data_IF_730644118546
#
_entry.id   IF_730644118546
#
_cell.length_a   1.000
_cell.length_b   1.000
_cell.length_c   1.000
_cell.angle_alpha   90.00
_cell.angle_beta   90.00
_cell.angle_gamma   90.00
#
_symmetry.space_group_name_H-M   'P 1'
#
loop_
_entity.id
_entity.type
_entity.pdbx_description
1 polymer ?
#
# COMPACT_ATOMS: atom_id res chain seq x y z
N UNK A 1 25.12 20.92 -46.98
CA UNK A 1 26.19 20.18 -48.05
C UNK A 1 26.92 18.88 -47.38
N UNK A 2 26.40 18.04 -46.55
CA UNK A 2 27.01 17.27 -45.94
C UNK A 2 26.03 15.85 -45.89
N UNK A 3 25.16 15.77 -47.38
CA UNK A 3 24.23 14.32 -47.62
C UNK A 3 24.28 13.53 -48.92
N UNK A 4 25.89 13.24 -49.08
CA UNK A 4 26.52 12.60 -50.06
C UNK A 4 27.11 11.74 -50.34
N UNK A 5 28.19 11.62 -49.03
CA UNK A 5 28.61 10.41 -49.02
C UNK A 5 27.96 9.01 -48.40
N UNK A 6 27.00 9.02 -48.05
CA UNK A 6 26.10 7.54 -47.95
C UNK A 6 25.79 6.75 -49.30
N UNK A 7 26.94 6.74 -50.18
CA UNK A 7 26.27 5.67 -51.42
C UNK A 7 27.42 5.14 -52.30
N UNK A 8 28.94 5.03 -52.00
CA UNK A 8 29.38 3.98 -52.20
C UNK A 8 30.61 3.08 -51.21
N UNK A 9 29.69 2.60 -50.50
CA UNK A 9 30.44 1.06 -50.01
C UNK A 9 29.09 -0.39 -49.54
N UNK A 10 28.52 -0.24 -50.76
CA UNK A 10 27.98 -1.28 -51.19
C UNK A 10 28.00 -1.69 -52.45
N UNK A 11 28.95 -2.91 -52.80
CA UNK A 11 29.03 -4.04 -53.53
C UNK A 11 30.55 -4.29 -53.52
N UNK A 12 31.17 -5.13 -52.83
CA UNK A 12 32.23 -6.69 -53.58
C UNK A 12 32.46 -7.35 -52.37
N UNK A 13 32.35 -8.40 -52.80
CA UNK A 13 32.29 -10.23 -52.13
C UNK A 13 32.19 -11.19 -51.17
N UNK A 14 31.32 -11.59 -51.60
CA UNK A 14 31.35 -12.72 -51.05
C UNK A 14 31.96 -13.73 -50.29
N UNK A 15 31.55 -15.01 -49.10
CA UNK A 15 32.44 -15.72 -48.36
C UNK A 15 31.37 -16.12 -47.68
N UNK A 16 30.94 -17.24 -47.76
CA UNK A 16 30.20 -17.72 -47.26
C UNK A 16 30.45 -18.91 -46.08
N UNK A 17 30.54 -18.53 -44.45
CA UNK A 17 30.64 -19.07 -42.77
C UNK A 17 29.43 -19.13 -42.72
N UNK A 18 28.57 -20.39 -42.16
CA UNK A 18 27.50 -20.41 -41.66
C UNK A 18 28.18 -20.91 -40.48
N UNK A 19 28.33 -19.83 -39.51
CA UNK A 19 28.17 -19.68 -38.15
C UNK A 19 27.45 -19.32 -37.68
N UNK A 20 26.20 -20.49 -37.23
CA UNK A 20 24.74 -20.10 -36.46
C UNK A 20 25.01 -19.49 -35.01
N UNK A 21 25.47 -18.50 -34.85
CA UNK A 21 25.68 -17.77 -33.66
C UNK A 21 24.16 -17.21 -33.54
N UNK A 22 23.51 -17.75 -33.05
CA UNK A 22 21.83 -17.08 -32.39
C UNK A 22 22.24 -16.04 -31.43
N UNK A 23 21.98 -14.95 -31.51
CA UNK A 23 22.14 -13.83 -30.66
C UNK A 23 21.56 -14.39 -29.51
N UNK A 24 22.95 -14.16 -28.49
CA UNK A 24 22.71 -13.99 -27.03
C UNK A 24 21.66 -13.40 -26.08
N UNK A 25 20.03 -13.26 -26.13
CA UNK A 25 19.77 -12.40 -25.63
C UNK A 25 20.46 -11.71 -24.36
N UNK A 26 21.00 -10.66 -24.25
CA UNK A 26 21.21 -10.24 -22.87
C UNK A 26 20.36 -10.73 -21.83
N UNK A 27 21.69 -11.08 -20.50
CA UNK A 27 20.68 -12.15 -19.40
C UNK A 27 20.63 -10.89 -18.78
N UNK A 28 19.19 -10.89 -18.45
CA UNK A 28 18.64 -9.49 -17.77
C UNK A 28 19.45 -9.47 -16.84
N UNK A 29 20.06 -8.50 -15.69
CA UNK A 29 20.81 -8.47 -14.34
C UNK A 29 20.04 -9.16 -13.54
N UNK A 30 20.51 -9.85 -12.42
CA UNK A 30 20.00 -10.23 -10.93
C UNK A 30 19.02 -9.82 -10.35
N UNK A 31 20.05 -8.30 -10.38
CA UNK A 31 19.54 -7.04 -9.70
C UNK A 31 19.22 -5.79 -10.46
N UNK A 32 17.28 -5.42 -10.55
CA UNK A 32 17.08 -4.08 -11.43
C UNK A 32 17.31 -3.05 -9.81
N UNK A 33 17.77 -2.07 -10.26
CA UNK A 33 17.80 -0.89 -9.39
C UNK A 33 17.64 0.30 -10.10
N UNK A 34 16.94 0.13 -11.04
CA UNK A 34 16.21 1.55 -12.25
C UNK A 34 15.16 1.98 -11.24
N UNK A 35 14.65 1.66 -10.86
CA UNK A 35 13.14 1.85 -10.48
C UNK A 35 13.57 3.21 -9.09
N UNK A 36 12.96 4.23 -9.37
CA UNK A 36 13.07 5.11 -8.78
C UNK A 36 12.69 5.39 -6.52
N UNK A 37 11.85 3.92 -6.62
CA UNK A 37 11.00 3.80 -5.40
C UNK A 37 11.71 2.54 -4.61
N UNK A 38 11.46 1.29 -5.45
CA UNK A 38 12.52 0.48 -4.84
C UNK A 38 13.59 -0.10 -5.85
N UNK A 39 14.49 -1.01 -4.61
CA UNK A 39 15.56 -2.13 -5.77
C UNK A 39 14.78 -3.87 -5.38
N UNK A 40 14.74 -4.43 -6.38
CA UNK A 40 14.81 -5.83 -6.64
C UNK A 40 15.53 -6.54 -7.44
N UNK A 41 15.71 -7.82 -6.49
CA UNK A 41 16.67 -9.00 -7.04
C UNK A 41 16.33 -10.05 -7.44
N UNK A 42 15.87 -10.87 -8.73
CA UNK A 42 15.53 -11.72 -9.38
C UNK A 42 16.57 -13.06 -9.85
N UNK A 43 16.68 -14.35 -8.82
CA UNK A 43 17.02 -15.29 -9.41
C UNK A 43 16.23 -16.46 -9.54
N UNK A 44 16.63 -17.47 -10.69
CA UNK A 44 16.57 -18.40 -11.27
C UNK A 44 17.35 -19.25 -11.50
N UNK A 45 17.13 -20.17 -10.72
CA UNK A 45 18.12 -21.36 -10.53
C UNK A 45 18.39 -21.98 -9.22
N UNK A 46 19.26 -22.51 -9.12
CA UNK A 46 20.26 -22.78 -7.67
C UNK A 46 20.29 -21.10 -7.08
N UNK A 47 19.10 -20.87 -6.27
CA UNK A 47 19.44 -19.54 -4.99
C UNK A 47 19.60 -20.38 -4.00
N UNK A 48 20.47 -20.17 -3.04
CA UNK A 48 21.03 -20.51 -1.62
C UNK A 48 21.10 -18.95 -0.67
N UNK A 49 20.06 -19.43 0.72
CA UNK A 49 19.60 -17.90 1.74
C UNK A 49 20.78 -18.53 3.05
N UNK A 50 21.39 -17.58 3.05
CA UNK A 50 22.35 -17.23 4.38
C UNK A 50 21.86 -16.61 5.60
N UNK A 51 20.65 -16.82 5.97
CA UNK A 51 19.65 -15.80 6.72
C UNK A 51 20.70 -14.48 8.00
N UNK A 52 21.39 -15.88 8.66
CA UNK A 52 22.34 -14.89 9.65
C UNK A 52 23.33 -13.78 9.07
N UNK A 53 23.55 -14.06 7.91
CA UNK A 53 24.52 -12.99 7.72
C UNK A 53 23.82 -12.32 6.11
N UNK A 54 22.31 -12.07 6.15
CA UNK A 54 21.53 -11.37 5.22
C UNK A 54 22.04 -12.06 3.92
N UNK A 55 22.42 -12.89 3.39
CA UNK A 55 22.64 -13.03 2.50
C UNK A 55 22.16 -14.38 1.39
N UNK A 56 22.48 -13.69 0.12
CA UNK A 56 21.67 -14.82 -1.01
C UNK A 56 22.76 -15.06 -2.53
N UNK A 57 23.08 -16.48 -2.19
CA UNK A 57 23.72 -16.94 -3.29
C UNK A 57 23.11 -17.01 -4.42
N UNK A 58 23.70 -17.00 -5.78
CA UNK A 58 23.30 -17.74 -7.27
C UNK A 58 24.36 -18.71 -7.33
N UNK A 59 23.85 -20.00 -7.57
CA UNK A 59 25.05 -20.73 -8.04
C UNK A 59 24.79 -21.10 -9.62
N UNK A 60 26.19 -20.09 -10.68
CA UNK A 60 25.68 -20.53 -11.80
C UNK A 60 25.62 -22.21 -12.20
N UNK A 61 24.99 -22.37 -12.96
CA UNK A 61 25.22 -23.81 -13.77
C UNK A 61 27.46 -23.87 -14.76
N UNK A 62 27.30 -25.11 -14.66
CA UNK A 62 28.73 -25.29 -14.98
C UNK A 62 29.18 -24.58 -16.23
N UNK A 63 28.36 -24.37 -17.04
CA UNK A 63 28.65 -24.03 -18.39
C UNK A 63 28.32 -22.06 -18.40
N UNK A 64 27.93 -21.68 -17.32
CA UNK A 64 27.49 -20.30 -17.33
C UNK A 64 28.13 -19.59 -16.14
N UNK A 65 29.60 -20.22 -15.63
CA UNK A 65 30.37 -19.22 -14.85
C UNK A 65 31.04 -18.35 -15.71
N UNK A 66 30.95 -16.74 -15.12
CA UNK A 66 31.37 -15.64 -15.40
C UNK A 66 32.81 -16.06 -14.67
N UNK A 67 33.78 -15.43 -15.26
CA UNK A 67 35.19 -15.15 -14.75
C UNK A 67 34.31 -14.01 -13.09
N UNK A 68 33.94 -13.11 -13.26
CA UNK A 68 33.96 -12.13 -12.46
C UNK A 68 32.69 -12.50 -11.50
N UNK A 69 33.13 -12.29 -10.46
CA UNK A 69 31.63 -12.94 -9.33
C UNK A 69 30.74 -10.86 -9.29
N UNK A 70 29.26 -11.13 -9.47
CA UNK A 70 28.74 -9.95 -9.45
C UNK A 70 28.14 -9.80 -7.78
N UNK A 71 28.16 -8.70 -6.98
CA UNK A 71 27.53 -7.87 -5.72
C UNK A 71 26.86 -7.66 -5.81
N UNK A 72 25.44 -7.10 -5.06
CA UNK A 72 24.62 -6.25 -5.01
C UNK A 72 24.24 -6.24 -3.53
N UNK A 73 23.60 -4.76 -3.24
CA UNK A 73 23.40 -4.81 -1.29
C UNK A 73 22.15 -3.81 -1.43
N UNK A 74 21.23 -4.64 -1.76
CA UNK A 74 20.24 -3.65 -1.76
C UNK A 74 18.86 -3.71 -0.39
N UNK A 75 18.24 -2.68 -0.50
CA UNK A 75 17.01 -2.69 0.89
C UNK A 75 15.72 -3.82 0.31
N UNK A 76 15.72 -5.07 0.81
CA UNK A 76 14.70 -5.43 0.87
C UNK A 76 13.25 -5.00 1.03
N UNK A 77 12.61 -3.89 0.97
CA UNK A 77 11.84 -3.08 1.51
C UNK A 77 10.89 -2.32 -0.07
N UNK A 78 10.15 -2.49 0.12
CA UNK A 78 9.33 -1.41 -0.91
C UNK A 78 9.87 0.07 -1.23
N UNK A 79 10.41 0.72 -0.30
CA UNK A 79 11.57 2.22 -0.48
C UNK A 79 12.79 1.92 0.02
N UNK A 80 13.64 1.95 -1.39
CA UNK A 80 15.06 1.76 -1.20
C UNK A 80 16.00 3.19 -0.39
N UNK A 81 15.02 4.28 -0.04
CA UNK A 81 15.78 5.22 0.74
C UNK A 81 15.65 4.80 1.91
N UNK A 82 14.66 3.90 2.73
CA UNK A 82 14.82 4.05 3.99
C UNK A 82 16.19 3.68 4.36
N UNK A 83 16.44 4.42 4.94
CA UNK A 83 18.10 4.31 5.72
C UNK A 83 18.23 3.35 7.18
N UNK A 84 17.51 3.14 7.53
CA UNK A 84 17.02 2.22 9.30
C UNK A 84 17.13 0.87 8.53
N UNK A 85 16.60 0.70 7.72
CA UNK A 85 16.50 -0.54 6.88
C UNK A 85 17.88 -1.38 6.48
N UNK A 86 18.02 -2.41 6.85
CA UNK A 86 19.64 -2.83 7.06
C UNK A 86 19.24 -3.43 5.59
N UNK A 87 20.70 -3.72 5.29
CA UNK A 87 20.30 -4.30 3.21
C UNK A 87 20.92 -5.80 3.34
N UNK A 88 19.94 -6.76 2.20
CA UNK A 88 20.58 -8.08 1.77
C UNK A 88 21.35 -8.13 1.63
N UNK A 89 22.34 -8.48 1.02
CA UNK A 89 23.14 -8.63 0.14
C UNK A 89 23.60 -9.88 -1.13
N UNK A 90 22.93 -9.26 -2.61
CA UNK A 90 22.97 -10.90 -3.38
C UNK A 90 24.06 -11.17 -4.22
N UNK A 91 24.85 -11.98 -4.12
CA UNK A 91 26.08 -12.37 -4.91
C UNK A 91 26.04 -13.57 -5.86
N UNK A 92 26.27 -13.63 -7.21
CA UNK A 92 26.33 -14.63 -8.09
C UNK A 92 27.90 -15.35 -7.60
N UNK A 93 28.02 -16.71 -7.60
CA UNK A 93 29.23 -17.06 -7.44
C UNK A 93 29.83 -17.70 -8.51
N UNK A 94 31.10 -17.52 -8.58
CA UNK A 94 32.09 -17.69 -9.49
C UNK A 94 32.87 -19.04 -9.45
N UNK A 95 33.38 -19.95 -10.75
CA UNK A 95 34.36 -21.05 -10.50
C UNK A 95 35.19 -21.20 -9.65
N UNK A 96 35.55 -20.11 -8.91
CA UNK A 96 36.86 -20.31 -7.88
C UNK A 96 35.93 -20.41 -6.37
N UNK A 97 34.66 -20.21 -6.13
CA UNK A 97 33.72 -19.80 -4.44
C UNK A 97 32.87 -21.14 -4.70
N UNK A 98 33.50 -22.02 -3.66
CA UNK A 98 32.08 -23.51 -3.42
C UNK A 98 31.27 -23.00 -2.84
N UNK A 99 29.94 -23.46 -2.99
CA UNK A 99 28.90 -23.22 -2.98
C UNK A 99 28.69 -23.97 -1.44
N UNK A 100 28.02 -23.09 -0.24
CA UNK A 100 27.53 -23.87 0.93
C UNK A 100 26.87 -25.05 0.94
N UNK A 101 26.36 -26.00 0.82
CA UNK A 101 25.82 -27.46 1.11
C UNK A 101 24.11 -26.45 1.69
N UNK A 102 23.34 -27.56 0.83
CA UNK A 102 21.72 -26.63 1.62
C UNK A 102 21.51 -27.81 2.57
N UNK A 103 21.11 -26.71 3.45
CA UNK A 103 20.58 -27.31 4.56
C UNK A 103 19.14 -28.23 4.40
N UNK A 104 18.59 -27.23 4.01
CA UNK A 104 17.21 -28.20 2.97
C UNK A 104 17.39 -27.22 1.68
N UNK A 105 16.43 -28.30 1.14
CA UNK A 105 15.78 -27.87 -0.49
C UNK A 105 14.36 -27.65 -0.68
N UNK A 106 13.83 -27.10 -1.26
CA UNK A 106 12.42 -26.52 -1.57
C UNK A 106 11.93 -26.93 -2.67
N UNK A 107 10.89 -26.76 -3.37
CA UNK A 107 10.57 -27.35 -4.87
C UNK A 107 9.75 -25.77 -5.42
N UNK A 108 9.00 -24.77 -4.34
CA UNK A 108 8.67 -23.13 -4.45
C UNK A 108 9.36 -22.22 -4.45
N UNK A 109 9.37 -21.44 -5.46
CA UNK A 109 9.72 -20.19 -4.95
C UNK A 109 9.82 -19.46 -3.82
N UNK A 110 10.40 -18.18 -3.25
CA UNK A 110 11.37 -17.75 -1.98
C UNK A 110 10.99 -16.38 -2.54
N UNK A 111 10.43 -15.55 -1.44
CA UNK A 111 10.54 -13.86 -1.60
C UNK A 111 11.39 -13.56 0.45
N UNK A 112 12.34 -12.71 0.12
CA UNK A 112 12.91 -12.48 0.83
C UNK A 112 12.51 -10.93 1.21
N UNK A 113 12.49 -10.49 2.12
CA UNK A 113 11.72 -9.23 2.04
C UNK A 113 11.77 -8.30 3.96
N UNK A 114 11.76 -7.56 4.05
CA UNK A 114 11.59 -6.45 5.38
C UNK A 114 10.40 -6.42 5.95
N UNK A 115 10.13 -6.76 7.13
CA UNK A 115 9.00 -6.42 7.74
C UNK A 115 8.90 -5.22 8.92
N UNK A 116 10.18 -4.92 8.87
CA UNK A 116 10.22 -3.31 9.85
C UNK A 116 10.07 -2.29 9.16
N UNK A 117 10.49 -1.05 9.44
CA UNK A 117 10.55 0.18 9.34
C UNK A 117 8.96 1.12 9.04
N UNK A 118 8.69 1.57 7.87
CA UNK A 118 7.33 2.15 7.84
C UNK A 118 6.06 1.05 7.93
N UNK A 119 6.12 0.92 9.31
CA UNK A 119 4.81 0.38 10.11
C UNK A 119 4.51 0.64 11.15
N UNK A 120 3.45 -0.03 11.62
CA UNK A 120 2.70 0.95 12.91
C UNK A 120 1.57 1.33 12.85
N UNK A 121 1.02 2.23 11.58
CA UNK A 121 -0.12 2.68 11.46
C UNK A 121 -1.26 1.75 10.13
N UNK A 122 -2.30 1.85 9.94
CA UNK A 122 -3.07 1.27 8.86
C UNK A 122 -2.03 1.87 7.64
N UNK A 123 -2.55 3.46 7.58
CA UNK A 123 -1.47 3.44 5.86
C UNK A 123 -0.64 3.15 5.62
N UNK A 124 0.23 3.23 6.37
CA UNK A 124 1.99 2.57 6.10
C UNK A 124 2.05 0.72 6.18
N UNK A 125 1.18 -0.10 6.88
CA UNK A 125 0.96 -1.09 6.91
C UNK A 125 0.29 -1.70 5.49
N UNK A 126 -0.10 -1.33 5.07
CA UNK A 126 -0.86 -1.21 3.58
C UNK A 126 -0.13 -0.63 2.56
N UNK A 127 0.24 0.42 2.60
CA UNK A 127 1.28 1.22 1.73
C UNK A 127 2.59 0.94 1.25
N UNK A 128 3.41 -0.11 2.50
CA UNK A 128 4.74 -0.11 2.48
C UNK A 128 5.18 -1.67 2.54
N UNK A 129 3.73 -2.54 3.23
CA UNK A 129 4.02 -4.12 3.44
C UNK A 129 2.87 -4.54 2.48
N UNK A 130 1.71 -4.88 2.67
CA UNK A 130 0.87 -5.69 2.09
C UNK A 130 0.45 -5.05 0.77
N UNK A 131 0.29 -4.12 0.13
CA UNK A 131 0.07 -3.85 -0.96
C UNK A 131 1.41 -4.18 -1.74
N UNK A 132 2.82 -4.11 -1.48
CA UNK A 132 3.70 -4.79 -2.13
C UNK A 132 3.81 -5.88 -2.02
N UNK A 133 3.26 -6.74 -1.29
CA UNK A 133 3.68 -8.06 -1.24
C UNK A 133 2.33 -8.63 -1.90
N UNK A 134 1.30 -8.24 -2.39
CA UNK A 134 0.23 -8.44 -3.65
C UNK A 134 0.65 -8.02 -4.50
N UNK A 135 1.39 -6.96 -4.68
CA UNK A 135 1.76 -6.86 -5.88
C UNK A 135 3.01 -7.91 -6.66
N UNK A 136 3.64 -7.79 -5.50
CA UNK A 136 5.02 -9.15 -6.12
C UNK A 136 4.60 -10.58 -5.90
N UNK A 137 3.15 -10.69 -5.27
CA UNK A 137 3.50 -12.60 -4.65
C UNK A 137 1.85 -12.97 -5.42
N UNK A 138 1.15 -12.04 -5.68
CA UNK A 138 -0.36 -12.74 -5.51
C UNK A 138 -0.52 -13.05 -7.12
N UNK A 139 0.52 -13.14 -8.06
CA UNK A 139 0.48 -14.05 -9.26
C UNK A 139 0.97 -15.38 -9.17
N UNK A 140 1.45 -15.61 -8.02
CA UNK A 140 2.38 -17.48 -7.56
C UNK A 140 1.00 -18.10 -6.53
N UNK A 141 -0.70 -17.33 -6.30
CA UNK A 141 -1.55 -17.78 -6.07
C UNK A 141 -1.00 -18.91 -4.59
N UNK A 142 -0.47 -18.09 -3.96
CA UNK A 142 0.00 -19.16 -2.32
C UNK A 142 1.64 -19.82 -2.38
N UNK A 143 1.88 -20.12 -3.48
CA UNK A 143 3.31 -21.44 -4.05
C UNK A 143 4.53 -19.93 -3.61
N UNK A 144 4.61 -19.51 -2.67
CA UNK A 144 6.22 -19.13 -2.53
C UNK A 144 5.79 -19.14 -0.75
N UNK A 145 7.54 -19.42 -0.88
CA UNK A 145 7.75 -19.24 1.25
C UNK A 145 8.52 -17.56 0.77
N UNK A 146 7.79 -17.02 2.76
CA UNK A 146 8.14 -15.69 2.71
C UNK A 146 9.59 -16.00 4.05
N UNK A 147 11.14 -15.34 3.46
CA UNK A 147 12.05 -15.32 4.42
C UNK A 147 11.76 -13.71 4.79
N UNK A 148 11.17 -13.35 5.83
CA UNK A 148 11.49 -12.00 6.81
C UNK A 148 12.45 -11.98 7.15
N UNK A 149 13.08 -10.62 6.94
CA UNK A 149 13.97 -9.83 7.94
C UNK A 149 13.34 -8.86 8.43
N UNK A 150 14.04 -8.93 9.53
CA UNK A 150 13.32 -7.77 10.92
C UNK A 150 12.07 -8.06 10.78
N UNK A 151 11.75 -9.60 11.30
CA UNK A 151 10.31 -10.17 11.67
C UNK A 151 9.42 -9.52 12.73
N UNK A 152 8.70 -9.00 12.52
CA UNK A 152 7.51 -8.04 13.46
C UNK A 152 6.09 -9.64 14.02
N UNK A 153 6.33 -10.08 14.86
CA UNK A 153 5.08 -10.86 15.10
C UNK A 153 4.00 -9.98 15.45
N UNK A 154 4.24 -9.09 15.69
CA UNK A 154 2.17 -8.60 15.78
C UNK A 154 1.85 -8.01 14.61
N UNK A 155 2.59 -7.76 13.74
CA UNK A 155 2.24 -7.80 12.59
C UNK A 155 1.62 -8.71 11.97
N UNK A 156 2.33 -9.86 12.14
CA UNK A 156 2.18 -11.12 11.85
C UNK A 156 0.62 -11.75 11.84
N UNK A 157 0.56 -11.49 13.96
CA UNK A 157 -0.84 -11.80 13.89
C UNK A 157 -1.90 -11.14 13.85
N UNK A 158 -1.65 -9.80 13.52
CA UNK A 158 -2.59 -8.76 13.12
C UNK A 158 -3.53 -9.02 11.53
N UNK A 159 -2.11 -9.29 10.43
CA UNK A 159 -2.63 -9.55 9.61
C UNK A 159 -2.24 -10.94 8.50
N UNK A 160 -2.24 -11.75 9.78
CA UNK A 160 -2.38 -12.85 9.41
C UNK A 160 -3.13 -13.70 8.74
N UNK A 161 -4.31 -13.34 8.29
CA UNK A 161 -4.89 -13.89 6.95
C UNK A 161 -5.07 -13.43 5.59
N UNK A 162 -4.17 -12.55 5.37
CA UNK A 162 -3.84 -11.95 4.48
C UNK A 162 -2.74 -12.25 4.06
N UNK A 163 -1.59 -12.76 4.75
CA UNK A 163 -0.08 -12.76 4.90
C UNK A 163 -0.03 -14.95 4.65
N UNK A 164 -0.91 -15.39 4.87
CA UNK A 164 -1.54 -17.02 4.75
C UNK A 164 -2.28 -17.22 3.65
N UNK A 165 -2.75 -16.12 2.98
CA UNK A 165 -3.53 -16.33 1.65
C UNK A 165 -2.52 -15.91 0.08
N UNK A 166 -1.66 -14.95 0.90
CA UNK A 166 -0.71 -14.62 0.35
C UNK A 166 1.04 -15.66 -0.37
N UNK A 167 1.02 -16.63 0.95
CA UNK A 167 1.88 -17.54 1.11
C UNK A 167 1.08 -18.81 1.82
N UNK A 168 0.89 -20.05 1.47
CA UNK A 168 1.08 -21.06 2.04
C UNK A 168 1.73 -21.88 2.80
N UNK A 169 3.03 -21.53 3.22
CA UNK A 169 3.97 -22.04 4.02
C UNK A 169 4.33 -21.45 4.78
N UNK A 170 4.94 -21.70 6.04
CA UNK A 170 5.47 -20.72 7.28
C UNK A 170 6.67 -19.98 7.12
N UNK A 171 6.07 -18.69 7.40
CA UNK A 171 7.19 -17.77 7.31
C UNK A 171 8.44 -17.90 8.42
N UNK A 172 9.68 -17.69 7.62
CA UNK A 172 10.67 -17.73 8.29
C UNK A 172 11.40 -16.53 8.29
N UNK A 173 11.68 -16.56 10.19
CA UNK A 173 12.33 -15.35 10.37
C UNK A 173 14.21 -15.34 9.93
N UNK A 174 14.51 -14.60 8.80
CA UNK A 174 15.63 -14.56 7.99
C UNK A 174 16.54 -14.52 8.77
N UNK A 175 16.92 -13.42 9.83
CA UNK A 175 17.73 -13.50 10.62
C UNK A 175 18.00 -14.29 11.91
N UNK A 176 17.39 -15.13 12.16
CA UNK A 176 17.02 -15.98 12.95
C UNK A 176 17.44 -17.79 12.20
N UNK A 177 17.62 -17.53 10.79
CA UNK A 177 17.78 -18.74 10.23
C UNK A 177 19.27 -19.00 10.10
N UNK A 178 19.82 -20.07 11.18
CA UNK A 178 20.83 -20.79 10.81
C UNK A 178 21.57 -21.47 9.53
N UNK A 179 20.59 -22.17 9.24
CA UNK A 179 20.24 -23.15 8.00
C UNK A 179 21.00 -22.42 6.38
N UNK A 180 21.30 -23.05 5.48
CA UNK A 180 21.24 -22.81 4.07
C UNK A 180 20.34 -23.27 3.93
N UNK A 181 19.11 -22.56 2.77
CA UNK A 181 18.07 -23.06 2.17
C UNK A 181 18.29 -22.82 0.66
N UNK A 182 17.68 -23.64 0.53
CA UNK A 182 17.99 -23.70 -1.08
C UNK A 182 16.69 -23.87 -2.35
N UNK A 183 16.61 -23.02 -3.28
CA UNK A 183 15.30 -22.85 -3.89
C UNK A 183 15.98 -22.21 -5.39
N UNK A 184 14.45 -22.81 -6.38
CA UNK A 184 14.75 -22.85 -7.91
C UNK A 184 14.01 -21.29 -8.42
N UNK A 185 13.56 -20.79 -7.93
CA UNK A 185 13.40 -19.08 -7.75
C UNK A 185 13.69 -18.25 -6.53
N UNK A 186 14.55 -17.19 -6.51
CA UNK A 186 14.36 -16.54 -5.61
C UNK A 186 14.03 -14.71 -5.69
N UNK A 187 12.59 -13.88 -5.27
CA UNK A 187 13.28 -12.77 -5.53
C UNK A 187 13.08 -12.17 -3.73
N UNK A 188 14.66 -10.80 -3.65
CA UNK A 188 14.72 -9.89 -2.80
C UNK A 188 13.88 -8.75 -3.28
N UNK A 189 13.14 -8.28 -1.74
CA UNK A 189 12.72 -6.93 -2.23
C UNK A 189 11.40 -6.48 -2.37
N UNK A 190 10.62 -5.55 -2.49
CA UNK A 190 9.10 -5.80 -2.85
C UNK A 190 9.05 -4.50 -4.02
N UNK A 191 7.98 -5.47 -4.91
CA UNK A 191 7.82 -3.92 -6.07
C UNK A 191 7.14 -3.19 -5.53
N UNK A 192 7.00 -1.83 -5.56
CA UNK A 192 6.10 -0.23 -5.03
C UNK A 192 5.66 0.42 -6.26
N UNK A 193 4.81 0.31 -6.69
CA UNK A 193 4.25 2.10 -7.44
C UNK A 193 4.26 3.11 -7.17
N UNK A 194 3.89 3.08 -6.32
CA UNK A 194 3.36 4.62 -5.26
C UNK A 194 2.90 4.09 -4.19
N UNK A 195 2.65 5.79 -3.91
CA UNK A 195 1.68 5.33 -2.34
C UNK A 195 0.58 5.02 -2.34
N UNK A 196 -0.11 4.15 -1.28
CA UNK A 196 -1.45 3.72 -1.62
C UNK A 196 -1.79 3.19 -2.83
N UNK A 197 -1.24 2.70 -4.08
CA UNK A 197 -1.65 2.60 -5.47
C UNK A 197 -0.91 1.76 -6.33
N UNK A 198 -1.74 0.59 -7.32
CA UNK A 198 -1.22 -0.32 -8.19
C UNK A 198 -1.53 0.52 -9.47
N UNK A 199 -0.39 0.26 -10.08
CA UNK A 199 -0.53 1.44 -11.87
C UNK A 199 -0.61 -0.53 -12.06
N UNK A 200 -1.28 -0.50 -13.03
CA UNK A 200 -1.63 -2.21 -13.53
C UNK A 200 -0.90 -2.12 -14.64
N UNK A 201 -0.12 -0.62 -15.25
CA UNK A 201 0.54 -1.33 -16.41
C UNK A 201 2.06 -2.41 -16.17
N UNK A 202 2.11 -2.25 -14.85
CA UNK A 202 3.84 -2.44 -14.11
C UNK A 202 3.29 -3.55 -13.32
N UNK A 203 1.85 -3.83 -12.87
CA UNK A 203 1.71 -5.21 -12.12
C UNK A 203 2.07 -6.39 -12.92
N UNK A 204 1.90 -7.63 -12.28
CA UNK A 204 1.98 -8.89 -12.54
C UNK A 204 0.42 -9.26 -13.23
N UNK A 205 0.07 -9.84 -14.27
CA UNK A 205 -1.30 -9.71 -14.64
C UNK A 205 -2.08 -8.70 -14.51
N UNK A 206 -1.59 -7.52 -14.32
CA UNK A 206 -2.31 -5.73 -14.77
C UNK A 206 -3.32 -5.83 -13.69
N UNK A 207 -2.42 -6.52 -12.19
CA UNK A 207 -3.43 -6.35 -11.43
C UNK A 207 -3.81 -4.32 -10.91
N UNK A 208 -4.67 -4.25 -10.10
CA UNK A 208 -5.11 -3.15 -9.79
C UNK A 208 -5.34 -2.49 -8.57
N UNK A 209 -5.75 -1.77 -7.76
CA UNK A 209 -5.32 -1.13 -6.34
C UNK A 209 -7.63 -2.17 -6.44
N UNK A 210 -8.17 -1.91 -7.52
CA UNK A 210 -9.40 -2.92 -7.00
C UNK A 210 -9.94 -3.88 -7.09
N UNK A 211 -8.98 -4.92 -7.77
CA UNK A 211 -8.41 -6.23 -7.63
C UNK A 211 -7.71 -6.51 -5.90
N UNK A 212 -6.82 -5.48 -5.60
CA UNK A 212 -6.19 -6.03 -4.00
C UNK A 212 -7.71 -5.48 -3.18
N UNK A 213 -8.81 -4.81 -3.60
CA UNK A 213 -9.46 -4.42 -2.63
C UNK A 213 -10.45 -5.68 -2.29
N UNK A 214 -10.99 -6.04 -3.29
CA UNK A 214 -11.62 -6.99 -3.88
C UNK A 214 -10.97 -8.56 -2.81
N UNK A 215 -9.67 -8.82 -2.95
CA UNK A 215 -8.98 -9.52 -2.65
C UNK A 215 -8.86 -9.41 -0.94
N UNK A 216 -9.05 -7.94 -0.81
CA UNK A 216 -8.65 -8.20 0.76
C UNK A 216 -10.40 -8.33 1.42
N UNK A 217 -11.24 -8.05 1.00
CA UNK A 217 -12.60 -8.36 1.04
C UNK A 217 -13.19 -9.57 1.27
N UNK A 218 -12.64 -10.69 0.26
CA UNK A 218 -12.78 -11.97 -0.12
C UNK A 218 -11.48 -12.57 1.45
N UNK A 219 -10.71 -12.32 1.67
CA UNK A 219 -9.80 -13.06 2.98
C UNK A 219 -10.50 -12.88 4.17
N UNK A 220 -11.66 -11.69 4.19
CA UNK A 220 -12.35 -11.57 5.55
C UNK A 220 -13.55 -11.83 5.40
N UNK A 221 -13.62 -12.76 4.33
CA UNK A 221 -15.18 -13.07 4.29
C UNK A 221 -16.17 -12.18 4.28
N UNK A 222 -15.87 -10.85 3.39
CA UNK A 222 -16.73 -10.05 3.46
C UNK A 222 -17.83 -10.11 2.27
N UNK A 223 -18.96 -9.52 2.21
CA UNK A 223 -19.62 -9.95 0.36
C UNK A 223 -19.08 -10.01 -0.08
N UNK A 224 -19.42 -10.27 -1.08
CA UNK A 224 -18.79 -10.45 -2.63
C UNK A 224 -18.81 -8.78 -3.57
N UNK A 225 -18.41 -8.42 -4.67
CA UNK A 225 -18.96 -7.56 -5.95
C UNK A 225 -20.09 -7.67 -6.19
N UNK A 226 -20.86 -6.59 -6.27
CA UNK A 226 -22.16 -7.04 -6.77
C UNK A 226 -23.58 -6.68 -5.34
N UNK A 227 -22.95 -6.96 -4.23
CA UNK A 227 -24.06 -6.89 -3.11
C UNK A 227 -23.92 -4.85 -3.12
N UNK A 228 -25.18 -4.99 -2.72
CA UNK A 228 -25.49 -3.01 -2.91
C UNK A 228 -24.85 -2.77 -1.34
N UNK A 229 -24.65 -1.02 -0.90
CA UNK A 229 -24.04 -0.53 0.24
C UNK A 229 -25.50 -1.22 1.31
N UNK A 230 -25.05 -1.70 2.26
CA UNK A 230 -26.22 -1.78 3.36
C UNK A 230 -27.40 -0.87 3.59
N UNK A 231 -27.73 0.13 3.34
CA UNK A 231 -28.55 1.37 3.37
C UNK A 231 -29.65 0.66 2.06
N UNK A 232 -29.18 0.24 1.07
CA UNK A 232 -30.00 0.06 -0.08
C UNK A 232 -30.58 -0.98 -0.22
N UNK A 233 -29.54 -2.32 0.39
CA UNK A 233 -30.36 -3.68 0.85
C UNK A 233 -31.22 -3.54 2.12
N UNK A 234 -31.31 -3.04 2.74
CA UNK A 234 -32.15 -2.50 3.57
C UNK A 234 -33.45 -1.74 3.16
N UNK A 235 -33.59 -1.07 2.68
CA UNK A 235 -34.87 -0.21 2.02
C UNK A 235 -35.26 -0.83 0.88
N UNK A 236 -34.43 -1.73 -0.09
CA UNK A 236 -34.68 -2.83 -0.62
C UNK A 236 -35.57 -3.64 -0.04
N UNK A 237 -35.39 -4.19 1.07
CA UNK A 237 -35.82 -5.25 1.67
C UNK A 237 -37.54 -5.32 2.78
N UNK A 238 -37.75 -3.53 2.47
CA UNK A 238 -38.38 -3.03 3.28
C UNK A 238 -39.52 -2.58 2.27
N UNK A 239 -39.55 -2.16 0.75
CA UNK A 239 -40.05 -1.66 0.03
C UNK A 239 -41.76 -2.49 -0.16
N UNK A 240 -41.56 -3.69 0.52
CA UNK A 240 -42.72 -4.48 0.48
C UNK A 240 -43.60 -4.98 2.21
N UNK A 241 -43.35 -3.34 3.03
CA UNK A 241 -44.04 -3.12 4.14
C UNK A 241 -44.70 -1.70 4.32
N UNK A 242 -45.73 -1.65 3.96
CA UNK A 242 -46.98 -0.69 4.16
C UNK A 242 -46.90 0.44 4.97
N UNK A 243 -46.09 0.63 5.74
CA UNK A 243 -45.43 1.47 7.11
C UNK A 243 -44.59 2.28 7.00
N UNK A 244 -44.68 3.64 6.59
CA UNK A 244 -43.29 5.01 6.16
C UNK A 244 -42.33 4.37 7.61
N UNK A 245 -42.52 4.16 8.70
CA UNK A 245 -41.62 3.92 9.72
C UNK A 245 -40.60 2.95 9.64
N UNK A 246 -40.23 1.92 8.12
CA UNK A 246 -39.33 1.34 8.17
C UNK A 246 -38.19 1.48 7.18
N UNK A 247 -38.06 2.68 6.99
CA UNK A 247 -36.88 3.25 6.35
C UNK A 247 -35.69 3.58 7.18
N UNK A 248 -34.50 1.99 6.86
CA UNK A 248 -33.32 2.28 7.85
C UNK A 248 -32.30 3.47 7.48
N UNK A 249 -31.69 4.20 8.64
CA UNK A 249 -30.74 5.29 8.05
C UNK A 249 -29.60 4.62 7.69
N UNK A 250 -29.31 5.62 6.86
CA UNK A 250 -27.81 5.02 6.62
C UNK A 250 -26.76 5.31 7.79
N UNK A 251 -25.83 4.37 7.79
CA UNK A 251 -24.88 4.38 8.63
C UNK A 251 -23.62 4.36 8.47
N UNK A 252 -23.10 5.70 9.42
CA UNK A 252 -21.75 6.31 9.27
C UNK A 252 -20.58 6.03 9.85
N UNK A 253 -19.66 5.15 9.66
CA UNK A 253 -18.45 5.11 10.58
C UNK A 253 -18.10 6.45 10.86
N UNK A 254 -17.66 7.15 12.20
CA UNK A 254 -16.85 7.99 12.48
C UNK A 254 -15.98 8.16 13.21
N UNK A 255 -14.41 8.03 12.52
CA UNK A 255 -13.19 8.04 13.26
C UNK A 255 -12.77 9.23 14.22
N UNK A 256 -12.48 8.61 15.75
CA UNK A 256 -12.17 9.49 16.87
C UNK A 256 -10.81 9.34 16.88
N UNK A 257 -10.16 10.23 16.79
CA UNK A 257 -8.53 10.14 16.96
C UNK A 257 -8.21 10.64 18.27
N UNK A 258 -7.45 9.80 18.96
CA UNK A 258 -7.20 9.90 20.54
C UNK A 258 -6.11 10.62 20.08
N UNK A 259 -4.82 11.22 19.16
CA UNK A 259 -3.54 11.40 19.46
C UNK A 259 -3.29 12.59 18.44
N UNK A 260 -3.73 12.35 17.19
CA UNK A 260 -2.83 13.90 16.82
C UNK A 260 -4.36 14.16 15.60
N UNK A 261 -4.45 14.95 15.05
CA UNK A 261 -5.63 15.71 13.96
C UNK A 261 -6.88 14.98 14.82
N UNK A 262 -7.48 15.41 15.79
CA UNK A 262 -8.07 14.80 16.67
C UNK A 262 -9.31 15.51 16.39
N UNK A 263 -10.23 15.52 16.56
CA UNK A 263 -12.08 16.33 16.68
C UNK A 263 -11.85 17.13 17.68
N UNK A 264 -11.68 18.24 17.94
CA UNK A 264 -12.02 18.63 19.82
C UNK A 264 -13.45 18.67 20.17
N UNK A 265 -13.95 19.65 19.45
CA UNK A 265 -15.95 18.83 19.46
C UNK A 265 -16.62 17.78 19.26
N UNK A 266 -15.68 16.49 19.53
CA UNK A 266 -16.64 15.34 18.97
C UNK A 266 -17.62 15.27 19.45
N UNK A 267 -18.45 15.57 20.62
CA UNK A 267 -19.68 15.44 20.92
C UNK A 267 -20.89 16.57 20.25
N UNK A 268 -19.95 17.34 19.71
CA UNK A 268 -21.41 18.21 18.58
C UNK A 268 -21.65 17.57 17.35
N UNK A 269 -20.50 16.88 16.75
CA UNK A 269 -20.09 16.55 15.70
C UNK A 269 -21.18 15.02 15.49
N UNK A 270 -21.01 14.32 16.33
CA UNK A 270 -21.86 13.06 16.26
C UNK A 270 -23.56 13.62 15.86
N UNK A 271 -24.09 14.21 17.12
CA UNK A 271 -25.39 14.94 17.35
C UNK A 271 -25.80 15.55 16.07
N UNK A 272 -24.92 16.29 15.24
CA UNK A 272 -25.36 16.75 13.75
C UNK A 272 -25.28 15.94 12.37
N UNK A 273 -24.49 14.71 13.16
CA UNK A 273 -24.64 13.95 11.94
C UNK A 273 -25.64 12.45 12.27
N UNK A 274 -26.03 12.82 13.39
CA UNK A 274 -27.78 11.91 13.97
C UNK A 274 -28.61 12.90 13.00
N UNK A 275 -28.53 13.78 13.29
CA UNK A 275 -30.06 14.78 12.76
C UNK A 275 -29.79 15.34 11.22
N UNK A 276 -28.87 15.19 10.74
CA UNK A 276 -28.40 14.90 9.26
C UNK A 276 -29.19 14.10 8.74
N UNK A 277 -29.67 13.28 9.76
CA UNK A 277 -30.25 11.52 9.11
C UNK A 277 -29.65 10.63 9.05
N UNK A 278 -28.18 10.25 9.60
CA UNK A 278 -27.45 8.81 9.38
C UNK A 278 -28.02 8.29 11.13
N UNK A 279 -27.48 7.11 11.11
CA UNK A 279 -26.96 6.20 12.11
C UNK A 279 -25.24 6.55 12.43
N UNK A 280 -25.27 7.03 13.38
CA UNK A 280 -23.74 7.26 13.80
C UNK A 280 -22.95 5.70 14.52
N UNK A 281 -21.51 5.56 14.16
CA UNK A 281 -20.75 4.43 14.98
C UNK A 281 -19.51 5.44 14.99
N UNK A 282 -19.09 5.96 16.19
CA UNK A 282 -18.09 6.45 16.78
C UNK A 282 -17.30 5.57 17.15
N UNK A 283 -16.23 5.66 16.66
CA UNK A 283 -14.87 4.42 16.47
C UNK A 283 -13.48 5.68 16.75
N UNK A 284 -12.90 5.20 17.94
CA UNK A 284 -11.11 5.28 18.46
C UNK A 284 -10.63 3.81 17.82
N UNK A 285 -9.87 4.08 16.77
CA UNK A 285 -8.77 3.35 16.23
C UNK A 285 -7.88 2.74 17.42
N UNK A 286 -7.64 1.63 17.38
CA UNK A 286 -6.66 0.83 18.81
C UNK A 286 -5.92 -0.16 18.11
N UNK A 287 -5.00 0.14 18.22
CA UNK A 287 -3.88 -1.10 17.76
C UNK A 287 -4.55 -2.63 17.57
N UNK A 288 -4.84 -2.90 18.48
CA UNK A 288 -5.14 -4.00 19.48
C UNK A 288 -6.76 -4.65 18.98
N UNK A 289 -7.19 -3.71 17.76
CA UNK A 289 -8.36 -4.13 17.50
C UNK A 289 -8.37 -5.27 16.57
N UNK A 290 -8.82 -6.15 16.33
CA UNK A 290 -8.92 -7.14 15.49
C UNK A 290 -9.36 -6.73 14.29
N UNK A 291 -8.54 -6.74 13.16
CA UNK A 291 -8.86 -6.23 11.74
C UNK A 291 -10.39 -7.26 11.32
N UNK A 292 -10.26 -8.47 11.56
CA UNK A 292 -11.61 -9.58 11.42
C UNK A 292 -12.92 -8.70 11.63
N UNK A 293 -12.91 -8.55 13.01
CA UNK A 293 -14.11 -7.59 13.61
C UNK A 293 -14.36 -6.60 12.91
N UNK A 294 -13.31 -5.50 12.77
CA UNK A 294 -13.57 -3.69 12.34
C UNK A 294 -13.92 -4.14 10.95
N UNK A 295 -13.76 -4.89 10.41
CA UNK A 295 -13.75 -5.13 8.77
C UNK A 295 -15.36 -5.67 8.47
N UNK A 296 -15.94 -5.82 9.49
CA UNK A 296 -17.10 -6.41 9.56
C UNK A 296 -18.16 -5.18 9.70
N UNK A 297 -17.61 -4.46 10.87
CA UNK A 297 -18.38 -3.10 11.47
C UNK A 297 -17.87 -2.06 10.07
N UNK A 298 -16.64 -1.97 9.78
CA UNK A 298 -16.70 -1.43 8.52
C UNK A 298 -17.49 -1.06 7.27
N UNK A 299 -17.92 -2.61 6.45
CA UNK A 299 -18.32 -3.62 5.59
C UNK A 299 -20.25 -2.87 6.09
N UNK A 300 -20.70 -3.08 7.51
CA UNK A 300 -21.87 -2.78 7.34
C UNK A 300 -22.34 -1.26 7.57
N UNK A 301 -21.12 -0.36 7.29
CA UNK A 301 -21.84 1.54 7.11
C UNK A 301 -21.70 1.22 5.62
N UNK A 302 -22.23 2.64 5.57
CA UNK A 302 -22.78 3.06 4.12
C UNK A 302 -21.51 4.31 3.82
N UNK A 303 -21.04 4.88 5.17
CA UNK A 303 -19.83 5.65 5.22
C UNK A 303 -19.11 5.93 6.11
N UNK A 304 -17.40 6.13 5.92
CA UNK A 304 -16.41 6.44 6.52
C UNK A 304 -16.02 7.48 6.82
N UNK A 305 -16.17 8.24 7.58
CA UNK A 305 -15.84 9.38 7.78
C UNK A 305 -14.56 9.78 8.67
N UNK A 306 -13.73 10.51 8.43
CA UNK A 306 -13.01 10.97 9.51
C UNK A 306 -12.14 12.07 9.14
N UNK A 307 -11.08 12.99 10.23
CA UNK A 307 -9.99 13.30 9.43
C UNK A 307 -8.79 12.60 8.71
N UNK A 308 -8.24 13.59 7.67
CA UNK A 308 -7.39 12.92 6.54
C UNK A 308 -6.25 12.09 7.67
N UNK A 309 -5.98 11.08 7.18
CA UNK A 309 -4.63 10.27 7.90
C UNK A 309 -5.19 8.97 8.06
N UNK A 310 -4.22 8.03 8.57
CA UNK A 310 -4.15 6.51 8.87
C UNK A 310 -5.66 5.90 9.45
N UNK A 311 -6.20 6.38 9.90
CA UNK A 311 -7.35 5.95 10.34
C UNK A 311 -8.67 5.44 9.04
N UNK A 312 -8.60 6.62 8.05
CA UNK A 312 -9.12 6.16 6.89
C UNK A 312 -8.81 5.04 5.73
N UNK A 313 -7.67 4.65 5.95
CA UNK A 313 -7.29 3.27 4.90
C UNK A 313 -8.00 2.24 5.24
N UNK A 314 -9.01 2.00 6.40
CA UNK A 314 -9.95 1.25 6.58
C UNK A 314 -11.19 1.55 6.03
N UNK A 315 -11.10 1.79 4.37
CA UNK A 315 -11.87 2.05 3.51
C UNK A 315 -11.96 0.84 2.30
N UNK A 316 -10.86 -0.14 3.02
CA UNK A 316 -10.26 -1.28 2.02
C UNK A 316 -11.96 -2.01 1.96
N UNK A 317 -12.46 -1.89 3.49
CA UNK A 317 -13.58 -2.80 3.75
C UNK A 317 -15.20 -2.29 3.45
N UNK A 318 -14.82 -0.72 3.16
CA UNK A 318 -16.22 -0.41 2.78
C UNK A 318 -16.88 -1.51 1.58
N UNK A 319 -18.51 -1.17 1.14
CA UNK A 319 -18.58 -1.63 0.11
C UNK A 319 -18.62 -0.95 -1.51
N UNK A 320 -18.72 -1.26 -2.41
CA UNK A 320 -18.31 -1.02 -3.72
C UNK A 320 -19.91 0.39 -3.50
N UNK A 321 -19.74 1.79 -3.91
CA UNK A 321 -20.24 3.20 -4.11
C UNK A 321 -20.50 3.55 -2.73
N UNK A 322 -19.86 2.46 -1.41
CA UNK A 322 -20.01 3.49 -0.42
C UNK A 322 -19.13 4.93 -0.29
N UNK A 323 -19.34 5.76 0.81
CA UNK A 323 -19.23 6.81 0.34
C UNK A 323 -17.55 7.25 1.76
N UNK A 324 -16.37 7.73 1.40
CA UNK A 324 -15.49 8.21 2.33
C UNK A 324 -15.33 9.41 2.65
N UNK A 325 -15.65 9.84 3.17
CA UNK A 325 -15.87 11.10 3.74
C UNK A 325 -14.66 11.75 4.54
N UNK A 326 -13.22 12.45 3.74
CA UNK A 326 -12.21 13.07 4.44
C UNK A 326 -12.70 14.64 4.98
N UNK A 327 -12.80 15.15 6.47
CA UNK A 327 -12.38 15.77 6.96
C UNK A 327 -10.91 16.33 6.91
N UNK A 328 -10.56 17.20 5.67
CA UNK A 328 -9.32 18.08 4.82
C UNK A 328 -8.99 19.11 6.21
N UNK A 329 -7.90 18.65 6.98
CA UNK A 329 -7.21 20.10 7.66
C UNK A 329 -6.33 21.14 7.42
N UNK A 330 -6.35 21.92 7.73
CA UNK A 330 -6.21 23.69 7.23
C UNK A 330 -4.52 23.30 7.01
N UNK A 331 -4.35 24.09 5.79
CA UNK A 331 -3.11 23.88 5.70
C UNK A 331 -2.34 23.54 4.15
N UNK A 332 -3.15 23.81 2.67
CA UNK A 332 -3.04 23.18 1.39
C UNK A 332 -2.65 21.50 1.63
N UNK A 333 -3.88 21.08 2.74
CA UNK A 333 -4.03 19.63 2.49
C UNK A 333 -4.59 19.19 1.88
N UNK A 334 -5.59 19.48 0.82
CA UNK A 334 -6.38 18.78 -0.32
C UNK A 334 -5.45 18.14 -1.65
N UNK A 335 -4.28 18.52 -1.53
CA UNK A 335 -3.28 18.04 -2.49
C UNK A 335 -2.47 16.19 -2.04
N UNK A 336 -2.61 16.31 -0.43
CA UNK A 336 -2.12 15.58 0.01
C UNK A 336 -3.40 14.61 0.03
N UNK A 337 -4.45 14.91 0.44
CA UNK A 337 -5.99 14.18 0.79
C UNK A 337 -6.56 13.34 -0.35
N UNK A 338 -6.44 14.48 -1.97
CA UNK A 338 -6.66 13.35 -3.11
C UNK A 338 -5.56 12.35 -3.72
N UNK A 339 -4.13 13.04 -3.17
CA UNK A 339 -2.84 11.69 -3.73
C UNK A 339 -3.37 10.56 -2.97
N UNK A 340 -3.58 10.50 -1.58
CA UNK A 340 -2.94 9.10 -0.51
C UNK A 340 -4.75 8.84 -0.90
N UNK A 341 -5.27 8.99 -0.68
CA UNK A 341 -6.89 8.48 -0.20
C UNK A 341 -7.95 8.85 -1.61
N UNK A 342 -8.33 10.06 -1.83
CA UNK A 342 -9.43 10.43 -2.74
C UNK A 342 -9.03 9.80 -4.44
N UNK A 343 -7.85 9.21 -4.77
CA UNK A 343 -7.70 8.82 -6.03
C UNK A 343 -7.45 7.30 -5.74
N UNK A 344 -7.11 6.89 -4.57
CA UNK A 344 -6.76 5.31 -4.52
C UNK A 344 -8.62 4.88 -4.07
N UNK A 345 -9.54 5.58 -3.57
CA UNK A 345 -10.88 5.46 -3.28
C UNK A 345 -11.71 5.15 -4.51
N UNK A 346 -11.24 6.12 -5.56
CA UNK A 346 -12.04 5.91 -6.90
C UNK A 346 -11.95 5.00 -7.25
N UNK A 347 -10.31 4.56 -7.34
CA UNK A 347 -9.75 3.63 -8.43
C UNK A 347 -10.47 2.19 -7.98
N UNK A 348 -10.77 2.06 -6.44
CA UNK A 348 -11.07 1.39 -6.23
C UNK A 348 -12.74 1.12 -6.09
N UNK A 349 -13.68 1.80 -6.93
CA UNK A 349 -15.16 2.18 -7.16
C UNK A 349 -15.48 2.41 -5.80
N UNK A 350 -14.92 3.18 -4.49
CA UNK A 350 -15.98 4.09 -3.63
C UNK A 350 -16.18 5.25 -4.18
N UNK A 351 -16.78 5.89 -3.23
CA UNK A 351 -17.05 7.42 -3.45
C UNK A 351 -16.36 8.52 -2.48
N UNK A 352 -15.98 9.16 -3.42
CA UNK A 352 -14.67 10.14 -2.34
C UNK A 352 -15.24 11.20 -2.37
N UNK A 353 -15.66 11.69 -0.53
CA UNK A 353 -16.02 13.10 -0.63
C UNK A 353 -14.81 13.94 0.32
N UNK A 354 -14.66 15.29 0.14
CA UNK A 354 -13.91 15.84 0.76
C UNK A 354 -14.33 17.36 1.17
N UNK A 355 -14.18 17.84 2.76
CA UNK A 355 -14.78 18.74 3.27
C UNK A 355 -13.28 19.24 3.96
N UNK A 356 -12.92 20.52 3.27
CA UNK A 356 -11.85 21.06 3.72
C UNK A 356 -12.39 22.32 4.86
N UNK A 357 -11.43 22.33 5.47
CA UNK A 357 -11.83 22.37 7.11
C UNK A 357 -11.60 24.60 6.80
N UNK A 358 -11.92 25.36 7.24
CA UNK A 358 -11.39 27.04 7.10
C UNK A 358 -10.08 27.40 7.92
N UNK A 359 -9.65 28.43 8.15
CA UNK A 359 -8.91 28.58 8.91
C UNK A 359 -8.91 28.56 10.53
N UNK A 360 -10.23 28.96 10.51
CA UNK A 360 -10.96 29.44 11.91
C UNK A 360 -11.42 27.69 12.85
N UNK A 361 -11.30 26.75 11.69
CA UNK A 361 -11.60 25.49 12.34
C UNK A 361 -10.56 24.36 12.62
N UNK A 362 -9.62 25.48 12.51
CA UNK A 362 -8.35 24.75 12.52
C UNK A 362 -7.97 25.28 14.52
N UNK A 363 -7.15 24.27 15.25
CA UNK A 363 -7.02 25.07 16.37
C UNK A 363 -5.47 25.64 16.46
N UNK A 364 -4.67 25.53 15.58
CA UNK A 364 -3.52 26.57 14.53
C UNK A 364 -4.10 27.95 14.72
N UNK A 365 -5.40 28.32 14.52
CA UNK A 365 -5.84 29.54 14.59
C UNK A 365 -5.99 30.29 16.15
N UNK A 366 -6.54 29.51 16.90
CA UNK A 366 -6.23 30.16 18.29
C UNK A 366 -4.83 30.02 18.63
N UNK A 367 -3.89 29.43 18.46
CA UNK A 367 -2.94 28.84 18.87
C UNK A 367 -1.87 29.84 18.61
N UNK A 368 -2.31 30.46 17.13
CA UNK A 368 -0.96 31.11 16.69
C UNK A 368 -1.29 32.26 15.76
N UNK A 369 -2.72 32.92 16.11
CA UNK A 369 -3.45 33.92 15.79
C UNK A 369 -3.06 34.40 14.19
N UNK A 370 -4.44 34.97 13.58
CA UNK A 370 -5.10 34.74 12.10
C UNK A 370 -3.77 35.61 11.06
N UNK A 371 -2.58 36.30 11.87
CA UNK A 371 -1.89 37.20 10.98
C UNK A 371 -0.61 36.37 11.00
N UNK A 372 -0.55 35.08 11.80
CA UNK A 372 0.75 34.24 12.19
C UNK A 372 1.03 33.25 10.82
N UNK A 373 2.02 33.37 9.77
CA UNK A 373 2.15 32.47 8.61
C UNK A 373 1.95 30.97 8.48
N UNK A 374 1.74 30.08 9.81
CA UNK A 374 0.90 28.96 9.86
C UNK A 374 -0.71 28.93 9.24
N UNK A 375 -1.44 30.18 9.94
CA UNK A 375 -2.36 30.59 9.10
C UNK A 375 -2.52 31.18 7.71
N UNK A 376 -1.79 32.19 7.88
CA UNK A 376 -2.35 33.40 6.84
C UNK A 376 -1.06 33.65 5.57
N UNK A 377 -0.16 31.95 5.53
CA UNK A 377 0.53 32.23 4.28
C UNK A 377 1.11 30.58 4.85
N UNK A 378 0.05 29.29 4.10
CA UNK A 378 0.27 27.81 4.48
C UNK A 378 1.59 27.81 3.53
N UNK A 379 1.38 28.18 2.55
CA UNK A 379 2.47 27.92 1.32
C UNK A 379 4.29 28.04 1.52
N UNK A 380 4.18 29.68 2.26
CA UNK A 380 6.01 29.69 3.10
C UNK A 380 6.33 28.53 3.94
N UNK A 381 5.37 28.09 4.66
CA UNK A 381 5.51 27.13 5.75
C UNK A 381 5.88 25.57 4.88
N UNK A 382 5.08 25.68 3.98
CA UNK A 382 5.62 24.35 2.93
C UNK A 382 7.41 24.62 2.51
N UNK A 383 7.49 25.60 2.05
CA UNK A 383 8.86 26.24 1.33
C UNK A 383 10.10 25.60 2.34
N UNK A 384 9.46 25.75 3.71
CA UNK A 384 10.71 25.66 4.57
C UNK A 384 10.99 24.22 4.44
N UNK A 385 10.03 23.31 3.59
CA UNK A 385 10.69 21.52 3.78
C UNK A 385 9.22 20.98 4.41
N UNK A 386 9.53 19.47 4.36
CA UNK A 386 8.56 18.68 4.51
C UNK A 386 8.60 18.62 6.10
N UNK A 387 9.43 18.88 6.81
CA UNK A 387 9.38 18.88 8.82
C UNK A 387 8.93 20.31 8.62
N UNK A 388 8.71 20.82 8.53
CA UNK A 388 7.67 22.41 8.93
C UNK A 388 6.12 22.30 8.53
N UNK A 389 5.87 21.57 7.51
CA UNK A 389 4.50 21.19 7.25
C UNK A 389 4.33 20.21 7.74
N UNK A 390 4.83 19.21 8.12
CA UNK A 390 4.41 17.98 9.07
C UNK A 390 4.19 17.97 10.55
N UNK A 391 5.02 19.39 11.13
CA UNK A 391 5.06 19.92 12.35
C UNK A 391 3.62 20.37 12.70
N UNK A 392 3.23 21.14 11.82
CA UNK A 392 2.60 22.06 12.01
C UNK A 392 0.67 21.07 11.31
N UNK A 393 0.75 21.26 10.37
CA UNK A 393 -0.28 20.64 9.91
C UNK A 393 -0.58 19.50 9.71
N UNK A 394 0.24 18.24 10.19
CA UNK A 394 0.20 17.13 10.41
C UNK A 394 0.11 16.72 11.76
N UNK A 395 0.88 17.69 13.09
CA UNK A 395 1.18 16.84 14.09
C UNK A 395 0.08 17.66 15.12
N UNK A 396 0.69 19.43 15.09
CA UNK A 396 0.27 20.52 16.15
C UNK A 396 -1.19 20.25 15.72
N UNK A 397 -1.80 20.45 14.36
CA UNK A 397 -2.91 20.79 14.36
C UNK A 397 -4.30 19.45 14.88
N UNK A 398 -5.15 20.13 15.35
CA UNK A 398 -6.75 19.27 15.79
C UNK A 398 -8.06 20.37 15.45
N UNK A 399 -9.17 20.11 15.16
CA UNK A 399 -10.12 20.36 14.16
C UNK A 399 -10.80 20.61 15.22
N UNK A 400 -11.69 21.93 15.05
CA UNK A 400 -12.85 21.97 15.74
C UNK A 400 -13.79 22.18 14.61
N UNK A 401 -14.74 21.38 14.66
CA UNK A 401 -15.18 21.11 12.95
C UNK A 401 -16.57 21.96 13.01
N UNK A 402 -16.63 23.18 12.26
CA UNK A 402 -18.14 23.83 12.22
C UNK A 402 -19.12 22.87 11.76
N UNK A 403 -20.14 22.39 12.24
CA UNK A 403 -21.11 21.70 11.88
C UNK A 403 -22.23 22.06 11.15
N UNK A 404 -22.17 23.53 11.26
CA UNK A 404 -23.38 24.22 10.49
C UNK A 404 -22.76 24.28 9.50
N UNK A 405 -21.50 24.59 9.28
CA UNK A 405 -20.92 24.97 7.41
C UNK A 405 -20.92 23.16 6.79
N UNK A 406 -20.92 22.19 8.00
CA UNK A 406 -20.46 21.08 7.35
C UNK A 406 -21.91 20.75 6.99
N UNK A 407 -22.82 20.67 7.36
CA UNK A 407 -24.55 20.70 6.99
C UNK A 407 -24.98 20.38 5.71
N UNK A 408 -24.16 20.82 4.88
CA UNK A 408 -24.67 20.90 3.73
C UNK A 408 -23.85 19.67 2.86
N UNK A 409 -22.47 19.22 3.18
CA UNK A 409 -21.53 18.34 2.85
C UNK A 409 -22.14 16.77 3.89
N UNK A 410 -22.77 16.96 4.79
CA UNK A 410 -23.79 15.72 5.18
C UNK A 410 -24.98 15.45 4.19
N UNK A 411 -25.82 16.80 3.75
CA UNK A 411 -26.98 16.18 2.61
C UNK A 411 -26.49 15.92 1.88
N UNK A 412 -25.36 16.55 0.61
CA UNK A 412 -24.93 15.91 -0.31
C UNK A 412 -24.04 14.37 -0.15
N UNK A 413 -23.98 14.00 1.12
CA UNK A 413 -23.74 12.46 1.50
C UNK A 413 -24.95 11.31 1.52
N UNK A 414 -25.80 12.17 1.79
CA UNK A 414 -27.13 11.21 2.03
C UNK A 414 -27.92 11.54 0.92
N UNK A 415 -27.86 12.16 -0.15
CA UNK A 415 -28.31 12.04 -1.31
C UNK A 415 -27.42 11.13 -2.39
N UNK A 416 -26.17 11.13 -2.29
CA UNK A 416 -25.46 10.05 -3.15
C UNK A 416 -25.86 9.05 -2.63
N UNK A 417 -25.83 8.57 -1.22
CA UNK A 417 -26.68 7.35 -0.64
C UNK A 417 -27.88 6.96 -1.35
N UNK A 418 -28.83 7.44 -1.94
CA UNK A 418 -30.03 7.51 -2.85
C UNK A 418 -29.85 7.47 -3.79
N UNK A 419 -28.98 7.59 -4.83
CA UNK A 419 -28.88 7.10 -6.03
C UNK A 419 -27.93 6.07 -6.03
#
# INVERSE_FOLDING_TARGET
MEEELIRQEIDQGGGKNDTNIQPVTPRKPICDLSDPRYDICEISGDARTLGANRTVLYVPPVGELGADSQEWSIRDQSRKYLEFVNKVTVKSLNASQAAPECTSRHDVPALVFAMNGLTSNPWHDFSDVLIPLFITTRALEGEVQFLVSDLQPWFVDKYRLILKNLSRYDIVDFNQDAGVRCYPHLTVGLRSHRDLGIDPARAPRNYSMLDFRLYIREIYSLPPAGVDIPYKEANRAASGATTAEQHRKPRMMLINRGRTRKFVNFPEIVPAVENAGFEVIPIEPRRDLSVEEFSRVVDSCDVLMGAHGAGLTNFFFLRTNAVMLQVVPWGHMEYPAMGFYGGPAREMRLRDVEYSIEAVESTLYDKYGKDNPVISDPESIHKQGWRSGMRYYWTEQDISLNVTRFAPTLHQVLQMLKQ
#
